data_IF_653557483110
#
_entry.id   IF_653557483110
#
_cell.length_a   1.000
_cell.length_b   1.000
_cell.length_c   1.000
_cell.angle_alpha   90.00
_cell.angle_beta   90.00
_cell.angle_gamma   90.00
#
_symmetry.space_group_name_H-M   'P 1'
#
loop_
_entity.id
_entity.type
_entity.pdbx_description
1 polymer ?
#
# COMPACT_ATOMS: atom_id res chain seq x y z
N UNK A 1 17.63 -0.91 6.56
CA UNK A 1 18.40 -2.30 6.43
C UNK A 1 19.14 -2.56 5.24
N UNK A 2 20.59 -2.67 5.68
CA UNK A 2 21.63 -3.23 4.59
C UNK A 2 21.60 -4.79 5.07
N UNK A 3 21.41 -5.46 3.41
CA UNK A 3 21.68 -6.89 3.50
C UNK A 3 23.12 -7.47 3.45
N UNK A 4 23.70 -6.44 2.83
CA UNK A 4 25.42 -6.89 2.55
C UNK A 4 26.34 -5.12 2.74
N UNK A 5 26.82 -5.90 2.99
CA UNK A 5 28.06 -4.69 2.94
C UNK A 5 28.57 -3.64 2.19
N UNK A 6 28.61 -1.93 2.27
CA UNK A 6 28.40 -0.84 0.92
C UNK A 6 30.04 -1.20 0.56
N UNK A 7 30.27 -0.87 -0.69
CA UNK A 7 31.40 -0.78 -0.85
C UNK A 7 32.44 0.29 -0.31
N UNK A 8 31.47 1.36 0.24
CA UNK A 8 32.54 2.26 0.32
C UNK A 8 30.99 3.21 2.12
N UNK A 9 31.76 4.14 2.55
CA UNK A 9 31.57 4.71 3.42
C UNK A 9 30.49 5.72 2.77
N UNK A 10 30.89 6.92 2.49
CA UNK A 10 29.68 7.41 0.84
C UNK A 10 28.23 6.53 0.82
N UNK A 11 28.75 5.43 0.55
CA UNK A 11 27.40 4.70 -0.10
C UNK A 11 26.87 4.23 0.83
N UNK A 12 26.94 3.98 2.30
CA UNK A 12 26.72 3.59 3.21
C UNK A 12 25.83 4.68 4.05
N UNK A 13 26.49 5.82 4.15
CA UNK A 13 25.94 7.32 4.37
C UNK A 13 24.53 7.19 3.77
N UNK A 14 24.67 7.32 2.45
CA UNK A 14 23.75 7.49 1.29
C UNK A 14 22.64 6.64 2.12
N UNK A 15 22.42 5.68 2.04
CA UNK A 15 21.60 4.44 2.59
C UNK A 15 20.63 4.70 3.90
N UNK A 16 22.05 5.38 4.87
CA UNK A 16 21.21 5.33 6.31
C UNK A 16 20.79 6.57 6.24
N UNK A 17 21.18 8.01 5.30
CA UNK A 17 20.08 8.47 5.27
C UNK A 17 18.72 8.46 5.00
N UNK A 18 18.27 7.50 4.48
CA UNK A 18 17.06 7.64 3.66
C UNK A 18 16.06 7.40 5.27
N UNK A 19 17.21 7.08 6.61
CA UNK A 19 16.06 7.42 7.70
C UNK A 19 16.72 8.53 8.68
N UNK A 20 15.65 9.10 9.51
CA UNK A 20 16.86 9.91 10.38
C UNK A 20 16.69 11.18 9.70
N UNK A 21 15.18 11.64 8.84
CA UNK A 21 15.03 13.03 8.30
C UNK A 21 14.48 14.43 9.07
N UNK A 22 15.10 15.41 8.84
CA UNK A 22 14.33 16.46 9.89
C UNK A 22 14.15 16.58 10.78
N UNK A 23 15.88 16.05 11.38
CA UNK A 23 16.63 16.30 12.60
C UNK A 23 15.69 14.89 13.74
N UNK A 24 14.95 13.77 12.75
CA UNK A 24 14.50 12.77 13.82
C UNK A 24 15.51 11.92 14.10
N UNK A 25 15.38 10.97 15.08
CA UNK A 25 16.21 9.79 15.05
C UNK A 25 15.86 8.72 14.28
N UNK A 26 16.84 7.64 14.11
CA UNK A 26 16.59 6.83 13.46
C UNK A 26 17.58 5.87 13.29
N UNK A 27 17.12 4.44 12.88
CA UNK A 27 18.21 2.97 13.71
C UNK A 27 18.03 2.32 11.77
N UNK A 28 19.60 1.68 11.75
CA UNK A 28 20.14 1.21 10.44
C UNK A 28 20.94 0.21 10.89
N UNK A 29 20.24 -0.94 10.72
CA UNK A 29 20.51 -2.17 10.73
C UNK A 29 21.09 -2.87 9.62
N UNK A 30 22.51 -3.17 9.74
CA UNK A 30 23.71 -4.28 8.70
C UNK A 30 23.70 -5.55 8.98
N UNK A 31 22.83 -6.38 8.27
CA UNK A 31 23.50 -7.36 8.19
C UNK A 31 24.72 -8.12 7.84
N UNK A 32 25.65 -8.94 8.33
CA UNK A 32 27.14 -8.98 7.84
C UNK A 32 27.62 -10.21 8.12
N UNK A 33 27.72 -11.08 6.76
CA UNK A 33 28.01 -12.85 6.36
C UNK A 33 28.93 -13.03 7.12
N UNK A 34 30.55 -12.24 7.83
CA UNK A 34 31.78 -12.72 7.98
C UNK A 34 32.06 -11.88 9.17
N UNK A 35 32.64 -12.16 10.25
CA UNK A 35 33.79 -11.57 10.65
C UNK A 35 34.44 -10.37 10.27
N UNK A 36 35.38 -10.80 9.27
CA UNK A 36 36.32 -9.43 8.22
C UNK A 36 35.31 -8.94 7.83
N UNK A 37 33.59 -8.83 7.62
CA UNK A 37 33.14 -7.55 7.10
C UNK A 37 32.75 -7.02 8.20
N UNK A 38 32.41 -7.17 9.84
CA UNK A 38 32.32 -6.52 11.02
C UNK A 38 33.28 -5.48 11.00
N UNK A 39 34.84 -6.27 10.70
CA UNK A 39 36.11 -5.63 11.37
C UNK A 39 35.85 -4.22 10.40
N UNK A 40 35.83 -4.58 8.94
CA UNK A 40 35.94 -3.28 7.98
C UNK A 40 34.34 -2.21 8.18
N UNK A 41 33.22 -2.81 8.69
CA UNK A 41 31.91 -1.50 8.24
C UNK A 41 32.90 -1.08 10.18
N UNK A 42 33.06 -2.03 11.06
CA UNK A 42 33.74 -1.12 12.14
C UNK A 42 34.98 -0.16 11.78
N UNK A 43 35.90 -0.28 11.32
CA UNK A 43 36.97 0.18 10.86
C UNK A 43 36.27 1.96 10.12
N UNK A 44 35.58 1.19 8.66
CA UNK A 44 35.23 2.31 8.10
C UNK A 44 34.26 3.25 8.72
N UNK A 45 33.38 3.25 10.10
CA UNK A 45 32.70 4.04 10.70
C UNK A 45 33.60 4.67 11.58
N UNK A 46 34.59 3.93 12.03
CA UNK A 46 35.52 5.07 13.12
C UNK A 46 36.64 5.93 12.30
N UNK A 47 36.82 5.48 10.90
CA UNK A 47 37.36 6.79 10.23
C UNK A 47 36.73 7.88 9.94
N UNK A 48 35.70 7.56 9.63
CA UNK A 48 35.19 9.08 8.82
C UNK A 48 33.95 9.44 9.45
N UNK A 49 33.09 8.87 10.34
CA UNK A 49 31.80 8.73 11.14
C UNK A 49 31.79 9.54 12.76
N UNK A 50 32.39 10.73 12.67
CA UNK A 50 31.82 11.32 13.87
C UNK A 50 30.48 11.64 14.61
N UNK A 51 30.26 10.54 15.06
CA UNK A 51 28.82 10.41 15.76
C UNK A 51 28.33 9.32 15.88
N UNK A 52 28.59 8.40 14.68
CA UNK A 52 27.77 7.08 14.52
C UNK A 52 28.66 5.68 15.56
N UNK A 53 27.19 5.45 16.42
CA UNK A 53 27.21 4.56 17.36
C UNK A 53 27.18 2.97 16.85
N UNK A 54 28.44 2.50 16.23
CA UNK A 54 27.95 0.83 15.60
C UNK A 54 27.94 0.13 17.17
N UNK A 55 26.77 -0.42 17.47
CA UNK A 55 26.75 -1.56 18.47
C UNK A 55 26.01 -3.02 17.51
N UNK A 56 26.53 -4.12 18.02
CA UNK A 56 26.35 -5.46 17.91
C UNK A 56 24.97 -5.52 17.89
N UNK A 57 23.99 -5.79 18.04
CA UNK A 57 22.63 -6.10 17.89
C UNK A 57 22.48 -7.45 18.36
N UNK A 58 22.50 -7.67 20.04
CA UNK A 58 22.41 -9.35 20.28
C UNK A 58 20.75 -9.54 20.24
N UNK A 59 20.74 -10.52 19.27
CA UNK A 59 19.60 -11.14 19.07
C UNK A 59 19.58 -12.06 19.95
N UNK A 60 18.14 -12.28 20.87
CA UNK A 60 18.16 -13.09 22.03
C UNK A 60 17.56 -14.82 20.87
N UNK A 61 17.70 -16.17 20.74
CA UNK A 61 17.14 -17.05 19.68
C UNK A 61 15.30 -17.35 20.45
N UNK A 62 15.25 -16.89 21.69
CA UNK A 62 14.31 -17.37 22.62
C UNK A 62 12.54 -16.46 21.88
N UNK A 63 13.69 -14.79 21.18
CA UNK A 63 12.30 -13.84 21.02
C UNK A 63 12.29 -14.38 19.28
N UNK A 64 13.12 -14.67 18.91
CA UNK A 64 13.07 -15.36 17.16
C UNK A 64 12.10 -17.02 16.77
N UNK A 65 12.32 -17.76 17.91
CA UNK A 65 11.42 -18.66 17.75
C UNK A 65 9.84 -18.71 17.58
N UNK A 66 9.39 -17.56 18.20
CA UNK A 66 8.18 -17.48 17.96
C UNK A 66 7.44 -16.76 16.54
N UNK A 67 8.08 -15.97 15.74
CA UNK A 67 8.30 -16.14 14.66
C UNK A 67 8.62 -16.89 13.53
N UNK A 68 8.95 -18.28 13.86
CA UNK A 68 9.25 -19.49 13.17
C UNK A 68 8.64 -19.93 11.95
N UNK A 69 7.26 -20.05 12.38
CA UNK A 69 6.69 -20.67 11.51
C UNK A 69 5.77 -19.38 10.72
N UNK A 70 6.11 -18.33 10.90
CA UNK A 70 5.65 -17.06 10.25
C UNK A 70 7.01 -16.44 8.83
N UNK A 71 8.08 -16.95 9.29
CA UNK A 71 9.32 -16.58 8.21
C UNK A 71 9.41 -18.25 7.36
N UNK A 72 8.92 -19.30 7.82
CA UNK A 72 8.77 -20.64 7.24
C UNK A 72 7.53 -20.57 6.47
N UNK A 73 6.30 -19.67 6.57
CA UNK A 73 5.12 -19.33 5.54
C UNK A 73 5.81 -18.03 4.59
N UNK A 74 6.34 -17.39 5.06
CA UNK A 74 7.02 -16.59 3.74
C UNK A 74 8.10 -17.45 2.98
N UNK A 75 8.84 -18.15 3.51
CA UNK A 75 10.02 -18.72 2.34
C UNK A 75 8.99 -19.95 1.51
N UNK A 76 8.39 -20.28 2.13
CA UNK A 76 7.05 -21.37 1.47
C UNK A 76 6.22 -20.48 0.30
N UNK A 77 6.14 -19.10 0.52
CA UNK A 77 5.71 -18.78 -0.80
C UNK A 77 6.81 -18.13 -1.47
N UNK A 78 7.58 -17.99 -1.46
CA UNK A 78 8.68 -18.13 -2.54
C UNK A 78 9.11 -18.92 -3.02
N UNK A 79 8.60 -19.33 -4.53
CA UNK A 79 8.88 -20.69 -5.44
C UNK A 79 9.82 -19.87 -6.55
N UNK A 80 10.54 -21.17 -7.15
CA UNK A 80 11.73 -20.82 -7.79
C UNK A 80 10.63 -20.39 -9.51
N UNK A 81 9.21 -20.63 -9.87
CA UNK A 81 8.53 -19.89 -10.50
C UNK A 81 8.60 -18.24 -9.96
N UNK A 82 8.40 -18.25 -8.79
CA UNK A 82 8.04 -16.67 -8.56
C UNK A 82 9.52 -15.76 -8.68
N UNK A 83 10.59 -16.63 -8.17
CA UNK A 83 12.21 -16.18 -8.71
C UNK A 83 12.09 -15.77 -10.10
N UNK A 84 11.61 -17.22 -10.98
CA UNK A 84 11.93 -16.65 -12.93
C UNK A 84 10.99 -15.25 -12.92
N UNK A 85 9.72 -15.42 -12.31
CA UNK A 85 8.73 -14.25 -13.25
C UNK A 85 9.37 -12.87 -12.50
N UNK A 86 9.85 -12.70 -10.70
CA UNK A 86 10.77 -11.60 -10.48
C UNK A 86 11.64 -11.06 -11.10
N UNK A 87 12.61 -12.18 -11.58
CA UNK A 87 13.82 -11.63 -12.70
C UNK A 87 13.32 -11.61 -14.00
N UNK A 88 12.12 -11.50 -14.38
CA UNK A 88 11.39 -11.39 -15.65
C UNK A 88 11.23 -9.95 -15.45
N UNK A 89 10.59 -9.61 -14.71
CA UNK A 89 9.86 -8.73 -14.54
C UNK A 89 10.97 -7.43 -14.55
N UNK A 90 12.30 -7.57 -13.73
CA UNK A 90 13.33 -6.76 -13.44
C UNK A 90 14.01 -6.07 -14.43
N UNK A 91 14.40 -7.64 -15.51
CA UNK A 91 14.56 -7.33 -17.16
C UNK A 91 13.70 -6.56 -17.91
N UNK A 92 12.24 -6.76 -17.76
CA UNK A 92 11.52 -5.70 -18.38
C UNK A 92 11.24 -4.48 -18.08
N UNK A 93 11.97 -4.18 -16.88
CA UNK A 93 11.64 -2.87 -16.01
C UNK A 93 13.22 -1.90 -16.78
N UNK A 94 14.33 -2.58 -17.03
CA UNK A 94 15.27 -2.26 -17.23
C UNK A 94 14.97 -2.07 -19.20
N UNK A 95 14.81 -2.94 -19.48
CA UNK A 95 14.33 -2.73 -20.82
C UNK A 95 13.74 -0.96 -21.73
N UNK A 96 12.72 -0.92 -20.44
CA UNK A 96 11.80 0.08 -20.84
C UNK A 96 12.52 1.31 -20.45
N UNK A 97 13.63 1.23 -19.21
CA UNK A 97 14.48 2.54 -18.83
C UNK A 97 15.41 2.90 -19.56
N UNK A 98 15.96 1.84 -20.53
CA UNK A 98 17.55 1.63 -21.54
C UNK A 98 17.09 2.64 -22.13
N UNK A 99 18.16 3.63 -22.31
CA UNK A 99 18.26 4.84 -23.00
C UNK A 99 18.75 4.46 -24.83
N UNK A 100 18.53 3.13 -24.72
CA UNK A 100 19.05 2.71 -26.44
C UNK A 100 17.86 2.36 -26.82
N UNK A 101 16.85 2.31 -26.08
CA UNK A 101 15.59 1.69 -26.61
C UNK A 101 14.21 2.48 -26.54
N UNK A 102 14.47 3.56 -26.11
CA UNK A 102 13.67 4.91 -25.70
C UNK A 102 13.15 5.76 -26.51
N UNK A 103 13.84 5.44 -27.77
CA UNK A 103 13.19 6.27 -29.12
C UNK A 103 12.44 5.35 -29.85
N UNK A 104 12.61 3.96 -29.59
CA UNK A 104 12.17 3.01 -30.21
C UNK A 104 10.86 2.54 -29.51
N UNK A 105 10.36 2.56 -28.43
CA UNK A 105 9.37 2.71 -28.11
C UNK A 105 8.16 3.91 -27.58
N UNK A 106 9.08 4.90 -27.88
CA UNK A 106 8.47 6.47 -28.21
C UNK A 106 7.60 6.15 -29.43
N UNK A 107 7.98 5.65 -30.62
CA UNK A 107 7.66 5.11 -31.85
C UNK A 107 6.83 4.10 -31.50
N UNK A 108 6.82 3.07 -30.80
CA UNK A 108 5.83 2.08 -30.78
C UNK A 108 5.16 1.74 -29.16
N UNK A 109 4.16 2.76 -28.75
CA UNK A 109 3.81 2.52 -27.52
C UNK A 109 3.11 0.99 -27.42
N UNK A 110 2.60 0.30 -28.12
CA UNK A 110 1.92 -1.07 -27.72
C UNK A 110 2.94 -1.70 -27.64
N UNK A 111 4.01 -1.96 -27.67
CA UNK A 111 5.61 -2.81 -27.57
C UNK A 111 5.75 -2.68 -26.13
N UNK A 112 5.84 -0.75 -25.67
CA UNK A 112 6.11 -1.02 -24.54
C UNK A 112 4.68 -1.30 -23.02
N UNK A 113 4.16 -1.24 -23.33
CA UNK A 113 2.69 -1.36 -22.81
C UNK A 113 2.57 -2.92 -22.72
N UNK A 114 2.56 -3.71 -23.59
CA UNK A 114 3.06 -5.04 -23.76
C UNK A 114 4.06 -5.57 -22.60
N UNK A 115 5.44 -4.96 -23.02
CA UNK A 115 6.30 -5.28 -22.08
C UNK A 115 5.69 -5.40 -20.55
N UNK A 116 5.27 -3.90 -20.07
CA UNK A 116 4.47 -3.52 -18.92
C UNK A 116 3.70 -3.84 -18.19
N UNK A 117 3.26 -4.89 -19.16
CA UNK A 117 2.24 -6.12 -18.49
C UNK A 117 0.77 -4.95 -18.51
N UNK A 118 0.58 -3.96 -19.34
CA UNK A 118 -0.70 -2.67 -19.52
C UNK A 118 -1.74 -3.76 -19.87
N UNK A 119 -0.83 -4.30 -21.26
CA UNK A 119 -2.16 -4.82 -22.39
C UNK A 119 -2.43 -6.23 -22.68
N UNK A 120 -3.07 -6.70 -21.56
CA UNK A 120 -3.86 -8.37 -21.96
C UNK A 120 -3.15 -9.22 -21.22
N UNK A 121 -4.02 -10.35 -21.38
CA UNK A 121 -4.22 -11.25 -20.52
C UNK A 121 -2.47 -12.19 -19.63
N UNK A 122 -1.58 -11.67 -20.13
CA UNK A 122 -0.19 -12.16 -19.91
C UNK A 122 -0.15 -11.65 -18.06
N UNK A 123 -0.58 -10.41 -18.12
CA UNK A 123 -0.48 -9.58 -17.02
C UNK A 123 -1.02 -10.13 -16.02
N UNK A 124 -2.17 -10.93 -15.89
CA UNK A 124 -3.10 -11.78 -15.21
C UNK A 124 -2.05 -12.39 -14.44
N UNK A 125 -1.75 -13.17 -15.46
CA UNK A 125 -0.68 -14.49 -14.92
C UNK A 125 0.91 -14.07 -14.04
N UNK A 126 0.98 -13.33 -14.98
CA UNK A 126 2.50 -12.58 -13.76
C UNK A 126 2.20 -12.06 -12.57
N UNK A 127 1.11 -10.98 -12.60
CA UNK A 127 1.14 -10.10 -11.70
C UNK A 127 0.05 -10.94 -10.42
N UNK A 128 -0.75 -12.12 -10.76
CA UNK A 128 -1.12 -13.10 -9.70
C UNK A 128 -0.49 -13.50 -8.99
N UNK A 129 1.16 -13.92 -9.77
CA UNK A 129 2.24 -14.92 -8.84
C UNK A 129 3.08 -13.40 -8.05
N UNK A 130 2.88 -12.11 -8.48
CA UNK A 130 3.61 -11.36 -7.75
C UNK A 130 2.64 -11.00 -6.48
N UNK A 131 1.65 -11.08 -6.15
CA UNK A 131 0.58 -10.27 -5.63
C UNK A 131 0.10 -11.36 -4.68
N UNK A 132 0.66 -12.84 -4.50
CA UNK A 132 0.24 -13.61 -3.57
C UNK A 132 1.24 -13.44 -1.95
N UNK A 133 1.44 -12.26 -1.45
CA UNK A 133 1.99 -11.97 -0.21
C UNK A 133 0.97 -12.19 1.04
N UNK A 134 0.69 -13.43 1.64
CA UNK A 134 -0.34 -13.41 2.44
C UNK A 134 -0.33 -11.99 3.29
N UNK A 135 -1.22 -11.23 3.57
CA UNK A 135 -1.91 -9.93 3.64
C UNK A 135 -1.61 -9.65 5.50
N UNK A 136 -2.02 -11.15 5.80
CA UNK A 136 -2.18 -11.49 7.24
C UNK A 136 -0.79 -11.27 7.72
N UNK A 137 0.58 -11.78 7.16
CA UNK A 137 1.61 -12.03 7.67
C UNK A 137 2.44 -10.40 7.59
N UNK A 138 1.41 -9.60 7.87
CA UNK A 138 2.33 -7.85 7.90
C UNK A 138 1.66 -7.46 8.86
N UNK A 139 1.04 -8.21 9.76
CA UNK A 139 -0.03 -7.49 11.33
C UNK A 139 0.63 -8.97 12.12
N UNK A 140 1.49 -8.04 12.95
CA UNK A 140 2.34 -9.45 14.08
C UNK A 140 1.03 -9.11 15.00
N UNK A 141 0.70 -10.41 15.75
CA UNK A 141 -0.11 -10.46 16.68
C UNK A 141 0.44 -10.06 18.19
N UNK A 142 0.16 -9.63 19.08
CA UNK A 142 -0.03 -8.89 20.09
C UNK A 142 0.63 -10.36 21.35
N UNK A 143 0.56 -11.68 21.18
CA UNK A 143 0.56 -12.66 21.58
C UNK A 143 2.60 -13.13 21.44
N UNK A 144 3.03 -12.71 20.38
CA UNK A 144 4.37 -12.93 19.84
C UNK A 144 5.04 -11.40 19.95
N UNK A 145 4.89 -10.56 20.47
CA UNK A 145 5.20 -9.37 20.80
C UNK A 145 5.74 -9.39 22.49
N UNK A 146 7.60 -9.08 22.93
CA UNK A 146 7.31 -8.60 24.18
C UNK A 146 6.51 -7.26 24.79
N UNK A 147 6.48 -7.79 25.86
CA UNK A 147 5.33 -7.58 27.08
C UNK A 147 5.65 -5.72 26.52
N UNK A 148 6.97 -5.28 25.99
CA UNK A 148 7.48 -3.74 26.41
C UNK A 148 7.19 -3.10 24.83
N UNK A 149 6.60 -3.92 24.16
CA UNK A 149 6.84 -3.31 22.81
C UNK A 149 5.01 -3.82 23.07
N UNK A 150 4.04 -4.24 23.08
CA UNK A 150 2.63 -4.54 22.88
C UNK A 150 1.97 -2.93 22.81
N UNK A 151 2.20 -2.70 23.71
CA UNK A 151 1.57 -1.03 23.60
C UNK A 151 1.95 0.02 22.63
N UNK A 152 3.43 -0.27 22.16
CA UNK A 152 4.00 0.88 20.18
C UNK A 152 3.00 0.29 19.41
N UNK A 153 2.94 -0.77 19.12
CA UNK A 153 2.13 -1.84 18.12
C UNK A 153 0.83 -1.90 17.67
N UNK A 154 0.12 -1.70 18.92
CA UNK A 154 -1.14 -1.96 18.94
C UNK A 154 -2.08 -0.68 18.00
N UNK A 155 -1.13 0.39 17.81
CA UNK A 155 -1.71 1.26 16.97
C UNK A 155 -1.64 1.34 15.44
N UNK A 156 -0.30 0.09 15.20
CA UNK A 156 0.05 0.31 13.49
C UNK A 156 -1.07 -1.06 12.94
N UNK A 157 -2.30 -0.40 12.69
CA UNK A 157 -3.11 -1.11 11.83
C UNK A 157 -2.92 -0.56 10.70
N UNK A 158 -2.22 -1.02 9.37
CA UNK A 158 -2.24 -0.48 8.51
C UNK A 158 -3.95 -0.34 7.46
N UNK A 159 -3.55 0.93 7.36
CA UNK A 159 -5.24 1.72 6.70
C UNK A 159 -6.48 1.70 7.70
N UNK A 160 -6.39 1.29 9.01
CA UNK A 160 -7.42 1.60 9.79
C UNK A 160 -7.21 3.05 10.72
N UNK A 161 -5.65 3.28 10.79
CA UNK A 161 -5.76 4.23 12.03
C UNK A 161 -4.89 5.35 11.94
N UNK A 162 -4.77 5.71 10.31
CA UNK A 162 -4.00 7.13 9.49
C UNK A 162 -5.05 7.57 9.90
N UNK A 163 -5.47 9.06 10.43
CA UNK A 163 -6.69 9.79 10.46
C UNK A 163 -6.64 10.84 9.09
N UNK A 164 -5.54 11.07 8.50
CA UNK A 164 -5.43 11.27 7.01
C UNK A 164 -5.60 10.16 5.82
N UNK A 165 -5.75 9.09 5.93
CA UNK A 165 -6.36 7.89 5.40
C UNK A 165 -7.92 8.13 5.36
N UNK A 166 -8.21 8.02 7.14
CA UNK A 166 -10.09 8.28 6.33
C UNK A 166 -10.56 9.50 6.45
N UNK A 167 -9.97 10.58 6.57
CA UNK A 167 -9.70 11.79 5.93
C UNK A 167 -10.40 12.27 4.62
N UNK A 168 -9.38 10.95 3.78
CA UNK A 168 -9.29 11.09 2.45
C UNK A 168 -10.25 10.32 1.88
N UNK A 169 -10.57 8.83 2.51
CA UNK A 169 -11.70 7.70 2.13
C UNK A 169 -13.03 8.59 2.23
N UNK A 170 -13.34 9.46 3.65
CA UNK A 170 -14.54 10.26 3.64
C UNK A 170 -14.54 11.11 2.92
N UNK A 171 -13.79 12.08 2.22
CA UNK A 171 -14.32 13.15 0.95
C UNK A 171 -14.28 12.14 0.00
N UNK A 172 -13.41 10.74 -0.58
CA UNK A 172 -14.03 10.28 -1.68
C UNK A 172 -15.35 9.70 -2.08
N UNK A 173 -15.94 9.15 -0.66
CA UNK A 173 -17.30 8.86 -0.37
C UNK A 173 -18.41 9.71 -0.50
N UNK A 174 -17.84 11.45 -0.11
CA UNK A 174 -18.53 12.09 -0.60
C UNK A 174 -18.83 12.85 -1.83
N UNK A 175 -17.81 12.69 -2.69
CA UNK A 175 -17.74 13.18 -3.68
C UNK A 175 -18.47 11.94 -4.95
N UNK A 176 -18.49 10.85 -4.43
CA UNK A 176 -18.69 9.45 -5.37
C UNK A 176 -20.70 9.65 -4.94
N UNK A 177 -21.19 10.58 -4.03
CA UNK A 177 -22.41 10.31 -3.45
C UNK A 177 -22.93 11.55 -4.01
N UNK A 178 -22.47 13.04 -4.04
CA UNK A 178 -22.45 14.56 -4.95
C UNK A 178 -22.76 13.64 -6.67
N UNK A 179 -21.82 13.28 -7.04
CA UNK A 179 -21.77 12.55 -8.63
C UNK A 179 -23.35 11.84 -8.77
N UNK A 180 -23.32 10.81 -7.90
CA UNK A 180 -24.65 10.37 -8.31
C UNK A 180 -25.99 11.01 -7.99
N UNK A 181 -26.03 12.08 -6.63
CA UNK A 181 -26.63 12.93 -6.96
C UNK A 181 -26.51 14.13 -8.27
N UNK A 182 -26.40 14.74 -8.76
CA UNK A 182 -25.91 15.36 -10.04
C UNK A 182 -26.44 15.07 -11.31
N UNK A 183 -25.90 13.48 -11.36
CA UNK A 183 -26.36 12.66 -12.58
C UNK A 183 -27.96 12.57 -12.80
N UNK A 184 -28.83 12.07 -11.30
CA UNK A 184 -29.71 12.14 -11.18
C UNK A 184 -30.68 13.31 -11.38
N UNK A 185 -30.06 14.87 -11.02
CA UNK A 185 -30.66 15.78 -11.35
C UNK A 185 -30.46 16.23 -13.07
N UNK A 186 -29.11 15.86 -13.80
CA UNK A 186 -29.68 16.35 -15.34
C UNK A 186 -30.41 15.89 -15.93
N UNK A 187 -30.70 13.99 -15.48
CA UNK A 187 -31.44 13.26 -15.83
C UNK A 187 -33.06 13.83 -15.91
N UNK A 188 -33.23 14.71 -14.83
CA UNK A 188 -34.66 14.97 -14.78
C UNK A 188 -34.76 16.65 -15.76
N UNK A 189 -33.59 17.18 -15.94
CA UNK A 189 -33.81 18.75 -16.90
C UNK A 189 -33.58 18.46 -18.18
N UNK A 190 -33.15 17.10 -19.02
CA UNK A 190 -32.85 17.07 -20.03
C UNK A 190 -34.90 16.26 -20.61
N UNK A 191 -35.48 17.18 -19.89
CA UNK A 191 -37.09 16.62 -20.59
C UNK A 191 -37.56 17.62 -20.91
N UNK A 192 -38.18 17.96 -22.13
CA UNK A 192 -38.63 19.46 -22.98
C UNK A 192 -39.97 19.97 -21.72
N UNK A 193 -39.56 21.15 -21.69
CA UNK A 193 -40.52 22.17 -20.45
C UNK A 193 -42.04 21.93 -21.23
N UNK A 194 -42.45 21.70 -22.23
CA UNK A 194 -43.67 21.84 -23.51
C UNK A 194 -44.21 20.08 -23.58
N UNK A 195 -43.76 19.43 -23.18
CA UNK A 195 -44.47 18.21 -23.18
C UNK A 195 -45.14 17.64 -21.87
N UNK A 196 -44.91 18.58 -20.63
CA UNK A 196 -45.31 17.97 -19.88
C UNK A 196 -46.89 18.87 -19.27
N UNK A 197 -46.91 20.05 -19.92
CA UNK A 197 -48.45 20.92 -19.61
C UNK A 197 -49.57 20.39 -19.58
N UNK A 198 -49.89 18.97 -18.49
CA UNK A 198 -51.01 18.88 -18.40
C UNK A 198 -52.02 19.90 -17.26
N UNK A 199 -52.70 20.60 -17.76
CA UNK A 199 -53.62 21.63 -17.29
C UNK A 199 -53.93 21.09 -15.83
N UNK A 200 -53.62 21.48 -14.86
CA UNK A 200 -53.96 21.23 -13.62
C UNK A 200 -55.37 21.69 -13.13
N UNK A 201 -56.32 20.96 -13.31
CA UNK A 201 -57.90 21.38 -12.95
C UNK A 201 -57.96 21.85 -10.94
N UNK A 202 -58.76 22.72 -10.56
CA UNK A 202 -58.24 23.27 -9.20
C UNK A 202 -59.38 22.06 -8.34
N UNK A 203 -58.86 22.37 -7.18
CA UNK A 203 -58.62 21.41 -6.36
C UNK A 203 -60.51 21.29 -6.33
N UNK A 204 -61.21 20.30 -6.94
CA UNK A 204 -62.59 19.83 -6.29
C UNK A 204 -62.99 19.63 -5.20
N UNK A 205 -63.87 20.60 -4.21
CA UNK A 205 -63.80 19.97 -2.76
C UNK A 205 -64.91 18.75 -3.14
N UNK A 206 -63.99 17.81 -1.89
CA UNK A 206 -64.45 16.57 -1.94
C UNK A 206 -64.92 16.97 -0.32
N UNK A 207 -66.21 16.49 0.01
CA UNK A 207 -66.70 16.69 1.15
C UNK A 207 -66.31 15.11 2.02
N UNK A 208 -65.86 15.82 3.33
CA UNK A 208 -65.67 14.83 4.35
C UNK A 208 -66.89 13.95 4.88
N UNK A 209 -66.66 12.22 4.61
CA UNK A 209 -67.45 11.23 5.38
C UNK A 209 -67.75 12.31 6.86
N UNK A 210 -68.79 11.48 7.32
CA UNK A 210 -69.28 11.96 8.92
C UNK A 210 -68.88 10.53 9.79
N UNK A 211 -68.07 10.63 10.85
CA UNK A 211 -68.01 10.11 11.57
C UNK A 211 -69.26 9.43 12.41
N UNK A 212 -68.84 7.94 12.15
CA UNK A 212 -70.00 7.02 13.13
C UNK A 212 -69.34 6.93 14.79
N UNK A 213 -70.23 7.45 15.82
CA UNK A 213 -70.00 6.73 17.10
C UNK A 213 -70.25 5.73 16.84
N UNK A 214 -69.71 4.79 18.02
CA UNK A 214 -69.76 3.30 18.15
C UNK A 214 -69.93 4.10 19.98
N UNK A 215 -70.89 3.86 20.35
CA UNK A 215 -71.13 4.27 21.51
C UNK A 215 -70.47 2.38 22.53
N UNK A 216 -69.92 1.96 23.52
CA UNK A 216 -69.50 0.93 24.39
C UNK A 216 -70.92 0.52 25.32
N UNK A 217 -70.94 -0.82 24.97
CA UNK A 217 -71.44 -2.10 26.12
C UNK A 217 -70.25 -2.92 26.26
#
# INVERSE_FOLDING_TARGET
LNFELCVSFSAYVHRAGRTARAGQTGSVLSLLASESEEVQLLEMIRSEAAGFVANPLLVQPSQLEAFRYRVEDALRAVTPARVRSARLNDVKRELVNSEKLKTYFADNPHERDALLGSSGSLAQHDQALMNQVQPHLGHIPSYLLPPAMRSSISDYVPGMNNPAARRHRKRKLKRLGAQKKRVKSAAASDRDPLENFTMRAGPGRQAKPARRFSAKR
#
